data_IF_901030365880
#
_entry.id   IF_901030365880
#
_cell.length_a   1.000
_cell.length_b   1.000
_cell.length_c   1.000
_cell.angle_alpha   90.00
_cell.angle_beta   90.00
_cell.angle_gamma   90.00
#
_symmetry.space_group_name_H-M   'P 1'
#
loop_
_entity.id
_entity.type
_entity.pdbx_description
1 polymer ?
#
# COMPACT_ATOMS: atom_id res chain seq x y z
N UNK A 1 -9.74 -5.30 -24.56
CA UNK A 1 -10.11 -5.09 -23.50
C UNK A 1 -10.75 -5.75 -21.80
N UNK A 2 -10.84 -5.81 -21.23
CA UNK A 2 -11.58 -6.59 -20.29
C UNK A 2 -11.08 -5.59 -18.88
N UNK A 3 -12.19 -4.75 -18.92
CA UNK A 3 -11.91 -4.10 -17.34
C UNK A 3 -11.93 -5.34 -16.24
N UNK A 4 -11.00 -4.89 -15.17
CA UNK A 4 -10.87 -5.75 -14.08
C UNK A 4 -11.85 -5.47 -13.27
N UNK A 5 -13.04 -6.16 -13.03
CA UNK A 5 -14.19 -6.13 -12.38
C UNK A 5 -13.75 -6.76 -10.82
N UNK A 6 -13.18 -6.18 -9.50
CA UNK A 6 -13.13 -6.62 -8.40
C UNK A 6 -14.18 -7.27 -7.84
N UNK A 7 -15.22 -7.23 -8.42
CA UNK A 7 -16.46 -8.19 -7.74
C UNK A 7 -16.78 -9.91 -8.67
N UNK A 8 -16.03 -9.83 -9.21
CA UNK A 8 -16.58 -10.84 -9.76
C UNK A 8 -14.87 -11.66 -10.62
N UNK A 9 -14.07 -11.18 -10.41
CA UNK A 9 -12.53 -11.77 -10.03
C UNK A 9 -11.73 -11.42 -8.68
N UNK A 10 -12.77 -12.08 -7.71
CA UNK A 10 -11.90 -11.62 -6.02
C UNK A 10 -10.14 -12.17 -6.09
N UNK A 11 -9.18 -11.17 -5.29
CA UNK A 11 -7.82 -11.84 -5.49
C UNK A 11 -7.41 -12.99 -4.89
N UNK A 12 -6.92 -13.54 -5.31
CA UNK A 12 -6.07 -15.34 -4.83
C UNK A 12 -5.85 -15.38 -3.39
N UNK A 13 -5.81 -14.17 -2.81
CA UNK A 13 -5.68 -14.23 -1.23
C UNK A 13 -6.75 -14.41 -0.32
N UNK A 14 -8.01 -14.11 -1.09
CA UNK A 14 -9.25 -14.10 -0.49
C UNK A 14 -9.78 -15.39 0.30
N UNK A 15 -9.60 -15.63 1.24
CA UNK A 15 -10.60 -17.11 2.00
C UNK A 15 -11.93 -16.91 1.95
N UNK A 16 -12.62 -18.13 2.18
CA UNK A 16 -13.88 -17.88 0.87
C UNK A 16 -14.73 -17.81 2.23
N UNK A 17 -14.50 -18.38 3.66
CA UNK A 17 -14.75 -18.37 4.76
C UNK A 17 -15.31 -17.34 5.52
N UNK A 18 -15.87 -16.30 5.17
CA UNK A 18 -17.10 -15.72 6.03
C UNK A 18 -17.50 -14.39 5.41
N UNK A 19 -19.07 -14.07 4.70
CA UNK A 19 -19.45 -12.82 4.21
C UNK A 19 -19.95 -12.12 5.20
N UNK A 20 -19.89 -12.36 6.44
CA UNK A 20 -20.09 -11.47 7.64
C UNK A 20 -18.15 -11.00 7.78
N UNK A 21 -17.16 -11.50 7.27
CA UNK A 21 -15.98 -10.85 7.76
C UNK A 21 -15.66 -10.08 6.80
N UNK A 22 -16.71 -10.31 5.44
CA UNK A 22 -16.42 -9.13 4.25
C UNK A 22 -17.23 -8.16 4.15
N UNK A 23 -18.13 -8.00 5.75
CA UNK A 23 -19.31 -7.13 5.68
C UNK A 23 -18.70 -6.09 6.59
N UNK A 24 -17.99 -6.87 7.66
CA UNK A 24 -17.14 -6.29 8.79
C UNK A 24 -16.36 -5.03 8.16
N UNK A 25 -15.49 -5.97 7.79
CA UNK A 25 -14.33 -4.77 6.67
C UNK A 25 -14.66 -4.31 5.74
N UNK A 26 -15.70 -4.05 5.08
CA UNK A 26 -16.92 -3.10 3.87
C UNK A 26 -16.96 -1.79 5.43
N UNK A 27 -17.68 -2.15 6.35
CA UNK A 27 -18.02 -1.31 7.25
C UNK A 27 -17.37 -0.41 8.15
N UNK A 28 -15.95 -1.22 7.89
CA UNK A 28 -14.60 -0.53 8.72
C UNK A 28 -14.06 0.20 7.67
N UNK A 29 -13.87 0.01 6.64
CA UNK A 29 -13.41 0.62 5.23
C UNK A 29 -14.17 1.69 5.56
N UNK A 30 -15.43 1.94 5.29
CA UNK A 30 -16.53 2.64 4.72
C UNK A 30 -16.35 4.08 6.56
N UNK A 31 -16.26 3.47 7.79
CA UNK A 31 -15.90 3.82 8.54
C UNK A 31 -14.54 4.65 8.65
N UNK A 32 -13.33 4.01 8.16
CA UNK A 32 -12.52 4.38 8.38
C UNK A 32 -12.15 5.54 6.98
N UNK A 33 -12.72 5.69 6.16
CA UNK A 33 -13.05 6.89 4.76
C UNK A 33 -13.72 7.82 5.50
N UNK A 34 -14.76 7.84 6.44
CA UNK A 34 -15.52 9.17 6.52
C UNK A 34 -14.67 9.17 8.14
N UNK A 35 -14.07 8.97 8.38
CA UNK A 35 -12.75 9.63 9.38
C UNK A 35 -12.05 10.44 8.63
N UNK A 36 -11.54 9.40 8.10
CA UNK A 36 -10.08 9.94 7.82
C UNK A 36 -10.39 11.41 6.50
N UNK A 37 -11.80 11.80 6.30
CA UNK A 37 -11.69 12.83 5.48
C UNK A 37 -11.85 14.06 7.00
N UNK A 38 -12.19 13.63 8.49
CA UNK A 38 -12.22 15.01 9.28
C UNK A 38 -10.83 14.77 10.43
N UNK A 39 -9.58 13.74 9.84
CA UNK A 39 -8.11 14.50 10.63
C UNK A 39 -8.67 13.71 11.91
N UNK A 40 -9.65 13.20 12.59
CA UNK A 40 -9.56 12.76 13.98
C UNK A 40 -9.30 11.27 13.88
N UNK A 41 -8.29 11.33 14.45
CA UNK A 41 -7.46 9.94 14.78
C UNK A 41 -8.09 9.29 16.31
N UNK A 42 -9.42 8.90 16.29
CA UNK A 42 -9.67 8.09 17.72
C UNK A 42 -9.57 7.12 17.67
N UNK A 43 -8.66 6.88 18.66
CA UNK A 43 -7.82 5.47 19.42
C UNK A 43 -7.00 5.08 18.38
N UNK A 44 -5.84 4.79 19.10
CA UNK A 44 -4.81 3.71 18.59
C UNK A 44 -5.31 2.51 18.61
N UNK A 45 -4.96 1.72 17.04
CA UNK A 45 -5.46 0.44 16.89
C UNK A 45 -4.16 -0.21 18.05
N UNK A 46 -5.02 -1.05 18.83
CA UNK A 46 -4.06 -2.12 19.84
C UNK A 46 -3.73 -3.62 19.45
N UNK A 47 -4.97 -4.09 18.29
CA UNK A 47 -5.12 -5.12 18.22
C UNK A 47 -4.36 -5.45 16.12
N UNK A 48 -3.31 -6.44 16.08
CA UNK A 48 -2.74 -6.64 15.12
C UNK A 48 -3.28 -6.80 13.88
N UNK A 49 -3.85 -7.82 13.84
CA UNK A 49 -5.44 -8.33 12.76
C UNK A 49 -6.13 -7.10 12.42
N UNK A 50 -6.69 -6.01 13.09
CA UNK A 50 -7.27 -4.83 12.71
C UNK A 50 -6.30 -3.96 11.94
N UNK A 51 -5.44 -3.37 13.10
CA UNK A 51 -3.74 -2.97 11.51
C UNK A 51 -3.78 -3.63 10.54
N UNK A 52 -3.42 -4.83 10.33
CA UNK A 52 -3.56 -5.86 9.61
C UNK A 52 -4.28 -5.33 7.99
N UNK A 53 -5.45 -5.57 8.42
CA UNK A 53 -6.63 -5.37 7.55
C UNK A 53 -6.52 -3.96 7.35
N UNK A 54 -6.43 -3.05 7.47
CA UNK A 54 -6.63 -1.39 7.69
C UNK A 54 -5.52 -1.03 7.02
N UNK A 55 -4.10 -1.47 7.05
CA UNK A 55 -2.94 -1.45 6.18
C UNK A 55 -3.57 -1.71 4.97
N UNK A 56 -3.85 -3.31 4.57
CA UNK A 56 -4.16 -3.38 3.13
C UNK A 56 -4.95 -2.92 2.52
N UNK A 57 -6.49 -2.96 3.19
CA UNK A 57 -7.64 -1.83 2.51
C UNK A 57 -6.60 -0.20 2.35
N UNK A 58 -5.56 0.12 2.68
CA UNK A 58 -5.13 1.45 2.71
C UNK A 58 -4.42 1.03 1.48
N UNK A 59 -3.53 -0.05 1.33
CA UNK A 59 -2.49 -0.34 -0.18
C UNK A 59 -3.10 0.41 -1.61
N UNK A 60 -4.29 0.05 -1.89
CA UNK A 60 -4.82 0.77 -3.27
C UNK A 60 -4.79 2.11 -3.23
N UNK A 61 -5.30 2.69 -2.59
CA UNK A 61 -5.16 4.27 -2.28
C UNK A 61 -3.95 5.00 -1.56
N UNK A 62 -3.08 4.37 -1.33
CA UNK A 62 -1.31 4.75 -1.07
C UNK A 62 -0.78 4.40 -2.39
N UNK A 63 -1.31 3.70 -3.80
CA UNK A 63 -0.56 3.27 -4.58
C UNK A 63 -1.45 4.81 -5.87
N UNK A 64 -2.85 5.02 -5.73
CA UNK A 64 -3.36 5.88 -6.43
C UNK A 64 -2.49 6.98 -5.91
N UNK A 65 -2.64 8.03 -4.96
CA UNK A 65 -1.91 8.87 -4.13
C UNK A 65 -0.38 9.32 -4.79
N UNK A 66 1.03 8.16 -4.71
CA UNK A 66 1.93 8.06 -5.12
C UNK A 66 1.96 7.84 -6.61
N UNK A 67 1.24 7.65 -7.59
CA UNK A 67 1.20 7.83 -8.65
C UNK A 67 0.93 9.21 -9.38
N UNK A 68 -0.05 10.00 -8.35
CA UNK A 68 -0.03 11.52 -8.42
C UNK A 68 0.98 12.14 -8.40
N UNK A 69 1.75 11.83 -6.82
CA UNK A 69 3.23 12.59 -6.51
C UNK A 69 4.01 12.52 -7.78
N UNK A 70 4.26 10.91 -8.25
CA UNK A 70 5.59 10.91 -8.78
C UNK A 70 4.83 11.07 -10.39
N UNK A 71 3.94 11.62 -11.08
CA UNK A 71 3.48 12.05 -12.11
C UNK A 71 3.85 13.66 -12.54
N UNK A 72 3.36 14.32 -10.64
CA UNK A 72 3.74 15.73 -10.87
C UNK A 72 5.24 15.94 -10.67
N UNK A 73 6.09 15.18 -10.17
CA UNK A 73 7.16 15.48 -9.47
C UNK A 73 8.43 14.87 -10.47
N UNK A 74 8.07 13.95 -11.67
CA UNK A 74 9.14 13.28 -12.30
C UNK A 74 9.43 12.17 -11.71
N UNK A 75 9.02 11.61 -10.86
CA UNK A 75 9.34 10.90 -9.87
C UNK A 75 9.36 9.34 -10.71
N UNK A 76 10.54 8.43 -9.96
CA UNK A 76 10.85 6.91 -10.73
C UNK A 76 10.21 5.93 -9.80
N UNK A 77 9.81 4.42 -10.57
CA UNK A 77 9.94 3.27 -9.84
C UNK A 77 10.44 2.12 -10.52
N UNK A 78 10.94 1.16 -9.84
CA UNK A 78 11.15 -0.12 -10.15
C UNK A 78 10.54 -0.61 -11.24
N UNK A 79 11.32 -1.48 -12.12
CA UNK A 79 10.41 -1.59 -13.45
C UNK A 79 10.30 -3.08 -13.04
N UNK A 80 9.63 -4.01 -13.77
CA UNK A 80 9.29 -5.37 -13.13
C UNK A 80 10.96 -6.06 -14.99
N UNK A 81 11.55 -6.97 -14.86
CA UNK A 81 11.83 -7.32 -15.50
C UNK A 81 10.93 -7.98 -16.69
N UNK A 82 11.22 -7.87 -18.37
CA UNK A 82 10.67 -7.88 -19.37
C UNK A 82 11.40 -9.31 -19.57
N UNK A 83 10.91 -10.25 -20.10
CA UNK A 83 11.64 -11.69 -20.61
C UNK A 83 12.54 -10.78 -21.68
N UNK A 84 14.18 -11.45 -21.54
CA UNK A 84 14.83 -11.06 -22.21
C UNK A 84 15.75 -10.04 -21.90
N UNK A 85 15.88 -9.29 -20.82
CA UNK A 85 16.54 -7.97 -20.74
C UNK A 85 16.90 -8.60 -19.22
N UNK A 86 18.38 -9.09 -19.20
CA UNK A 86 18.71 -9.49 -17.28
C UNK A 86 19.12 -8.48 -16.87
N UNK A 87 18.83 -6.92 -16.86
CA UNK A 87 19.13 -5.52 -15.76
C UNK A 87 17.82 -5.88 -14.79
N UNK A 88 18.59 -6.23 -13.84
CA UNK A 88 17.90 -6.69 -12.62
C UNK A 88 18.39 -5.01 -11.89
N UNK A 89 17.19 -4.76 -11.69
CA UNK A 89 17.19 -2.73 -11.05
C UNK A 89 16.98 -1.48 -12.21
N UNK A 90 16.50 -2.21 -13.08
CA UNK A 90 15.82 -1.23 -14.20
C UNK A 90 14.81 -0.10 -13.59
N UNK A 91 14.95 1.20 -13.38
CA UNK A 91 14.28 2.16 -12.73
C UNK A 91 13.79 2.89 -14.11
N UNK A 92 12.40 2.90 -14.42
CA UNK A 92 11.81 4.46 -15.43
C UNK A 92 11.00 5.31 -14.58
N UNK A 93 11.31 6.34 -15.12
CA UNK A 93 9.72 7.96 -14.71
C UNK A 93 8.29 7.01 -14.93
N UNK A 94 7.88 7.24 -14.03
CA UNK A 94 6.42 6.92 -14.09
C UNK A 94 5.57 7.24 -15.24
N UNK A 95 5.51 6.53 -15.88
CA UNK A 95 4.19 6.15 -17.22
C UNK A 95 3.40 5.29 -16.74
N UNK A 96 2.24 5.21 -17.78
CA UNK A 96 0.65 4.31 -17.83
C UNK A 96 1.07 3.48 -18.47
N UNK A 97 2.37 3.36 -19.41
CA UNK A 97 3.10 2.33 -20.36
C UNK A 97 3.36 1.27 -19.97
N UNK A 98 3.96 1.36 -18.87
CA UNK A 98 5.40 0.79 -17.48
C UNK A 98 4.50 -0.29 -16.97
N UNK A 99 5.32 -1.33 -16.63
CA UNK A 99 4.71 -2.54 -15.67
C UNK A 99 6.02 -1.88 -14.21
N UNK A 100 5.10 -1.48 -13.39
CA UNK A 100 6.26 -1.44 -12.02
C UNK A 100 6.13 -2.00 -11.16
N UNK A 101 7.09 -2.35 -10.09
CA UNK A 101 7.43 -3.02 -9.30
C UNK A 101 6.90 -2.99 -7.95
N UNK A 102 5.55 -2.48 -7.64
CA UNK A 102 4.87 -1.86 -6.42
C UNK A 102 5.54 -3.09 -4.88
N UNK A 103 5.89 -2.57 -4.02
CA UNK A 103 6.03 -3.07 -2.63
C UNK A 103 4.80 -3.48 -1.89
N UNK A 104 4.96 -4.78 -2.01
CA UNK A 104 3.62 -6.04 -1.18
C UNK A 104 3.45 -5.29 0.20
N UNK A 105 2.21 -5.40 0.98
CA UNK A 105 2.13 -5.42 2.07
C UNK A 105 2.80 -5.66 2.94
N UNK A 106 3.55 -5.79 4.34
CA UNK A 106 4.49 -6.51 4.89
C UNK A 106 3.65 -8.03 5.18
N UNK A 107 4.51 -8.84 4.79
CA UNK A 107 3.97 -10.02 5.54
C UNK A 107 4.05 -10.06 7.25
N UNK A 108 2.79 -11.10 7.01
CA UNK A 108 2.15 -10.93 8.45
C UNK A 108 3.27 -11.46 9.68
N UNK A 109 4.36 -12.57 9.32
CA UNK A 109 5.48 -12.97 10.67
C UNK A 109 6.52 -11.78 10.54
N UNK A 110 6.50 -11.37 9.73
CA UNK A 110 7.67 -9.62 9.50
C UNK A 110 6.87 -9.22 10.18
N UNK A 111 5.47 -8.73 10.31
CA UNK A 111 5.23 -7.88 10.97
C UNK A 111 4.77 -7.97 12.74
N UNK A 112 4.90 -9.42 13.09
CA UNK A 112 4.69 -10.26 14.57
C UNK A 112 5.83 -9.98 15.12
N UNK A 113 6.92 -10.93 14.15
CA UNK A 113 8.22 -10.59 14.59
C UNK A 113 8.77 -8.72 14.97
N UNK A 114 8.59 -7.64 14.20
CA UNK A 114 9.01 -6.53 14.69
C UNK A 114 8.51 -5.97 15.86
N UNK A 115 6.95 -6.38 15.84
CA UNK A 115 6.10 -5.78 17.51
C UNK A 115 6.91 -6.27 18.51
N UNK A 116 7.39 -7.85 18.41
CA UNK A 116 7.95 -8.50 19.65
C UNK A 116 9.16 -7.79 19.92
N UNK A 117 10.02 -7.72 18.61
CA UNK A 117 11.32 -7.04 19.00
C UNK A 117 11.70 -5.68 19.18
N UNK A 118 10.29 -4.98 18.31
CA UNK A 118 10.95 -3.71 18.51
C UNK A 118 10.45 -2.67 19.33
N UNK A 119 8.80 -3.22 19.70
CA UNK A 119 8.16 -2.01 19.75
C UNK A 119 6.84 -3.16 21.54
N UNK A 120 8.02 -3.80 21.76
CA UNK A 120 7.47 -4.03 23.06
C UNK A 120 5.79 -4.87 23.16
N UNK A 121 5.82 -5.29 21.84
CA UNK A 121 3.93 -5.62 21.91
C UNK A 121 3.23 -4.38 21.48
N UNK A 122 3.49 -3.11 21.22
CA UNK A 122 2.68 -2.20 21.07
C UNK A 122 2.47 -2.03 19.53
N UNK A 123 1.60 -2.61 19.31
CA UNK A 123 0.98 -2.91 17.55
C UNK A 123 0.65 -1.05 17.11
N UNK A 124 0.61 0.01 17.54
CA UNK A 124 0.23 1.58 17.39
C UNK A 124 1.10 1.77 16.51
N UNK A 125 2.64 1.57 16.74
CA UNK A 125 4.20 1.79 16.76
C UNK A 125 4.59 1.59 15.12
N UNK A 126 3.88 0.59 14.47
CA UNK A 126 3.95 -0.21 13.31
C UNK A 126 3.47 0.93 12.05
N UNK A 127 4.33 1.82 11.71
CA UNK A 127 3.94 2.46 10.82
C UNK A 127 4.13 1.82 9.09
N UNK A 128 5.05 1.16 9.01
CA UNK A 128 5.73 0.26 7.54
C UNK A 128 4.99 -0.65 7.43
N UNK A 129 4.01 -1.31 7.30
CA UNK A 129 2.91 -2.38 6.92
C UNK A 129 2.56 -1.97 5.78
N UNK A 130 1.79 -0.55 4.88
CA UNK A 130 1.89 -0.49 3.90
C UNK A 130 2.71 0.59 3.73
N UNK A 131 3.71 0.27 2.61
CA UNK A 131 5.02 1.54 2.05
C UNK A 131 4.94 1.26 0.60
N UNK A 132 5.74 2.32 -0.12
CA UNK A 132 6.52 2.38 -1.16
C UNK A 132 7.26 3.53 -1.75
N UNK A 133 8.30 3.49 -2.36
CA UNK A 133 9.19 4.37 -2.83
C UNK A 133 8.72 4.58 -3.65
N UNK A 134 9.58 6.53 -3.96
CA UNK A 134 9.56 7.03 -5.03
C UNK A 134 10.62 7.58 -5.09
N UNK A 135 11.73 7.38 -6.64
CA UNK A 135 12.85 7.29 -6.58
C UNK A 135 12.95 8.37 -7.66
N UNK A 136 14.01 9.53 -7.14
CA UNK A 136 14.29 11.29 -7.52
C UNK A 136 15.43 11.17 -8.26
N UNK A 137 15.81 11.40 -9.36
CA UNK A 137 17.28 12.01 -10.27
C UNK A 137 17.81 12.90 -9.56
N UNK A 138 17.05 13.85 -8.83
CA UNK A 138 18.04 15.10 -7.93
C UNK A 138 16.75 15.54 -6.91
N UNK A 139 17.45 16.43 -6.17
CA UNK A 139 16.66 17.03 -4.83
C UNK A 139 16.14 18.13 -4.91
N UNK A 140 15.84 18.48 -6.16
CA UNK A 140 14.46 19.14 -6.42
C UNK A 140 13.04 18.72 -6.76
N UNK A 141 13.32 17.67 -8.08
CA UNK A 141 12.12 16.33 -8.30
C UNK A 141 11.80 15.74 -6.60
N UNK A 142 12.69 16.36 -5.30
CA UNK A 142 12.13 15.34 -4.48
C UNK A 142 11.33 16.70 -3.71
N UNK A 143 12.24 18.28 -3.59
CA UNK A 143 10.83 19.11 -2.65
C UNK A 143 10.12 19.51 -3.65
N UNK A 144 9.66 19.41 -4.74
CA UNK A 144 8.45 19.10 -5.88
C UNK A 144 7.25 17.85 -5.53
N UNK A 145 7.21 17.02 -4.96
CA UNK A 145 6.80 15.70 -4.53
C UNK A 145 5.89 16.12 -3.55
N UNK A 146 6.96 16.89 -1.82
CA UNK A 146 6.43 16.92 -0.79
C UNK A 146 5.35 18.25 -0.54
N UNK A 147 5.39 19.15 -1.34
CA UNK A 147 4.61 20.63 -1.79
C UNK A 147 3.11 19.79 -1.91
#
# INVERSE_FOLDING_TARGET
GRSWDPFHDPPRWAPISSLHYCASLLNQFAALLSTASKGEMKTPLTRLDQLYIQASCMHPILLAKIRVWASASGGCFPTVPTAGLQEQNSVARYNRLVLFKWAKVKNIHRILEKTLRVYGKATSHLVDICRQTIIFEDMSSLAECLR
#
